data_IF_523702237694
#
_entry.id   IF_523702237694
#
_cell.length_a   1.000
_cell.length_b   1.000
_cell.length_c   1.000
_cell.angle_alpha   90.00
_cell.angle_beta   90.00
_cell.angle_gamma   90.00
#
_symmetry.space_group_name_H-M   'P 1'
#
loop_
_entity.id
_entity.type
_entity.pdbx_description
1 polymer ?
#
# COMPACT_ATOMS: atom_id res chain seq x y z
N UNK A 1 3.60 0.15 -14.57
CA UNK A 1 3.04 -0.64 -15.22
C UNK A 1 2.01 -2.13 -14.04
N UNK A 2 2.15 -1.92 -13.38
CA UNK A 2 1.53 -2.63 -11.99
C UNK A 2 0.24 -2.45 -11.72
N UNK A 3 0.08 -1.53 -11.24
CA UNK A 3 -1.14 -0.46 -11.22
C UNK A 3 -2.10 -0.20 -12.16
N UNK A 4 -1.52 0.12 -13.65
CA UNK A 4 -1.91 0.71 -14.61
C UNK A 4 -2.46 -0.75 -15.79
N UNK A 5 -1.80 -1.58 -14.96
CA UNK A 5 -2.17 -3.29 -15.59
C UNK A 5 -2.80 -4.19 -14.87
N UNK A 6 -3.46 -3.47 -13.72
CA UNK A 6 -4.49 -4.48 -13.06
C UNK A 6 -6.02 -4.18 -13.94
N UNK A 7 -6.60 -5.18 -13.78
CA UNK A 7 -7.73 -5.51 -14.08
C UNK A 7 -8.99 -4.10 -13.04
N UNK A 8 -8.23 -3.92 -12.26
CA UNK A 8 -8.72 -2.87 -11.04
C UNK A 8 -8.45 -1.13 -12.05
N UNK A 9 -7.65 -0.79 -12.33
CA UNK A 9 -7.45 0.26 -13.01
C UNK A 9 -8.17 0.30 -14.44
N UNK A 10 -8.20 -0.99 -15.05
CA UNK A 10 -9.54 -0.75 -16.18
C UNK A 10 -10.31 -1.06 -16.07
N UNK A 11 -10.95 -0.86 -14.94
CA UNK A 11 -12.49 -1.52 -14.26
C UNK A 11 -13.21 0.67 -14.09
N UNK A 12 -12.08 1.38 -13.86
CA UNK A 12 -11.97 2.94 -13.54
C UNK A 12 -12.15 3.47 -15.03
N UNK A 13 -12.62 3.03 -16.04
CA UNK A 13 -12.76 3.73 -17.34
C UNK A 13 -14.51 2.86 -17.88
N UNK A 14 -14.73 1.82 -17.03
CA UNK A 14 -15.88 1.31 -17.28
C UNK A 14 -17.21 1.66 -16.30
N UNK A 15 -18.45 2.10 -16.96
CA UNK A 15 -19.75 2.61 -16.04
C UNK A 15 -20.14 1.41 -15.73
N UNK A 16 -21.04 1.13 -14.56
CA UNK A 16 -22.17 0.37 -13.78
C UNK A 16 -22.83 -0.93 -14.37
N UNK A 17 -22.66 -0.66 -15.88
CA UNK A 17 -23.32 -1.78 -17.28
C UNK A 17 -22.06 -2.35 -17.35
N UNK A 18 -20.57 -2.04 -17.10
CA UNK A 18 -19.21 -2.49 -18.22
C UNK A 18 -19.11 -1.96 -19.22
N UNK A 19 -19.85 -0.67 -20.07
CA UNK A 19 -19.44 -0.13 -20.92
C UNK A 19 -18.26 1.08 -20.91
N UNK A 20 -17.09 0.64 -22.08
CA UNK A 20 -16.15 1.75 -21.54
C UNK A 20 -16.88 3.31 -21.92
N UNK A 21 -16.51 4.17 -20.83
CA UNK A 21 -16.45 5.08 -20.86
C UNK A 21 -16.32 6.79 -21.56
N UNK A 22 -15.57 5.80 -22.24
CA UNK A 22 -14.79 6.72 -23.47
C UNK A 22 -13.53 7.67 -22.99
N UNK A 23 -13.07 6.77 -21.65
CA UNK A 23 -11.87 7.55 -21.48
C UNK A 23 -12.54 8.13 -19.98
N UNK A 24 -13.32 8.56 -19.50
CA UNK A 24 -13.61 9.21 -18.45
C UNK A 24 -13.80 8.45 -17.10
N UNK A 25 -13.29 9.01 -15.59
CA UNK A 25 -13.60 8.09 -14.90
C UNK A 25 -14.98 7.92 -14.07
N UNK A 26 -15.25 6.50 -14.40
CA UNK A 26 -16.79 6.30 -13.36
C UNK A 26 -16.45 6.76 -11.93
N UNK A 27 -16.69 7.33 -10.90
CA UNK A 27 -17.07 7.55 -9.90
C UNK A 27 -17.17 6.36 -8.95
N UNK A 28 -18.08 5.49 -9.02
CA UNK A 28 -18.88 4.41 -8.74
C UNK A 28 -17.13 3.33 -8.39
N UNK A 29 -16.49 2.92 -9.47
CA UNK A 29 -15.68 2.44 -10.04
C UNK A 29 -14.51 2.95 -9.09
N UNK A 30 -14.18 4.28 -9.03
CA UNK A 30 -13.05 5.01 -7.92
C UNK A 30 -13.36 4.48 -6.63
N UNK A 31 -14.34 4.40 -5.85
CA UNK A 31 -14.75 4.33 -4.73
C UNK A 31 -14.64 3.40 -4.40
N UNK A 32 -14.70 2.06 -4.98
CA UNK A 32 -14.86 0.31 -4.76
C UNK A 32 -13.82 0.49 -5.44
N UNK A 33 -12.44 0.79 -5.96
CA UNK A 33 -10.47 0.70 -5.98
C UNK A 33 -10.71 1.19 -4.79
N UNK A 34 -10.58 2.32 -4.28
CA UNK A 34 -10.35 2.78 -3.10
C UNK A 34 -10.31 2.27 -1.69
N UNK A 35 -12.06 1.77 -1.89
CA UNK A 35 -12.13 0.87 -0.30
C UNK A 35 -11.57 -0.76 -0.76
N UNK A 36 -11.41 -1.66 -1.68
CA UNK A 36 -10.80 -2.51 -2.30
C UNK A 36 -9.13 -2.17 -1.64
N UNK A 37 -8.36 -1.63 -1.94
CA UNK A 37 -7.43 -1.04 -2.04
C UNK A 37 -7.14 -0.95 -0.36
N UNK A 38 -8.08 -0.35 0.40
CA UNK A 38 -8.05 0.16 2.00
C UNK A 38 -8.18 -1.42 2.46
N UNK A 39 -8.55 -2.49 2.18
CA UNK A 39 -8.56 -3.47 2.95
C UNK A 39 -7.78 -4.55 2.62
N UNK A 40 -7.07 -4.38 1.61
CA UNK A 40 -5.47 -4.90 0.92
C UNK A 40 -4.51 -4.30 2.00
N UNK A 41 -4.27 -2.86 1.74
CA UNK A 41 -3.36 -2.07 2.88
C UNK A 41 -3.76 -2.38 4.60
N UNK A 42 -5.30 -2.74 5.22
CA UNK A 42 -5.28 -3.31 5.95
C UNK A 42 -4.76 -4.52 6.52
N UNK A 43 -4.80 -5.82 5.25
CA UNK A 43 -4.11 -7.14 5.61
C UNK A 43 -2.46 -7.21 5.68
N UNK A 44 -2.35 -5.80 4.76
CA UNK A 44 -0.63 -5.88 4.73
C UNK A 44 -0.10 -5.20 5.88
N UNK A 45 -0.05 -4.28 6.53
CA UNK A 45 -0.32 -3.42 7.72
C UNK A 45 -0.16 -4.19 9.18
N UNK A 46 -1.47 -4.85 8.85
CA UNK A 46 -1.66 -5.72 10.08
C UNK A 46 -0.30 -7.48 9.93
N UNK A 47 -0.47 -7.79 8.75
CA UNK A 47 0.52 -8.55 8.46
C UNK A 47 1.54 -8.45 8.90
N UNK A 48 2.38 -6.94 8.53
CA UNK A 48 3.79 -6.73 8.69
C UNK A 48 3.85 -5.63 10.00
N UNK A 49 3.37 -5.19 10.65
CA UNK A 49 2.55 -4.38 11.80
C UNK A 49 2.06 -5.02 12.72
N UNK A 50 1.30 -5.71 12.88
CA UNK A 50 0.91 -6.40 13.68
C UNK A 50 1.22 -7.91 13.99
N UNK A 51 1.31 -8.66 13.15
CA UNK A 51 1.45 -10.21 13.47
C UNK A 51 2.86 -10.87 13.10
N UNK A 52 3.69 -9.69 12.00
CA UNK A 52 5.54 -10.06 12.08
C UNK A 52 6.49 -9.54 12.76
N UNK A 53 6.00 -8.31 13.29
CA UNK A 53 6.87 -7.24 14.03
C UNK A 53 6.56 -8.14 15.09
N UNK A 54 5.58 -8.46 15.76
CA UNK A 54 5.17 -8.81 17.35
C UNK A 54 5.57 -10.43 17.90
N UNK A 55 5.72 -11.16 16.10
CA UNK A 55 6.17 -12.80 15.94
C UNK A 55 7.68 -12.39 16.45
N UNK A 56 8.29 -11.27 15.37
CA UNK A 56 9.95 -11.24 15.68
C UNK A 56 10.27 -11.25 17.06
N UNK A 57 9.45 -10.14 17.41
CA UNK A 57 9.85 -9.81 19.23
C UNK A 57 9.79 -10.79 20.30
N UNK A 58 9.43 -11.65 20.14
CA UNK A 58 9.32 -12.82 20.66
C UNK A 58 10.23 -13.78 20.79
N UNK A 59 11.52 -13.58 19.60
CA UNK A 59 12.36 -14.63 19.69
C UNK A 59 13.77 -13.74 19.02
N UNK A 60 13.87 -12.38 19.25
CA UNK A 60 15.00 -11.83 18.85
C UNK A 60 14.51 -10.05 19.22
N UNK A 61 15.70 -9.66 19.27
CA UNK A 61 15.57 -7.89 20.05
C UNK A 61 15.48 -6.92 18.77
N UNK A 62 14.30 -6.20 19.64
CA UNK A 62 13.87 -5.15 18.71
C UNK A 62 14.13 -4.48 17.24
N UNK A 63 16.02 -4.37 17.40
CA UNK A 63 16.20 -3.95 15.95
C UNK A 63 16.32 -5.33 15.28
N UNK A 64 16.89 -6.63 15.32
CA UNK A 64 16.65 -7.78 14.51
C UNK A 64 15.16 -7.80 14.05
N UNK A 65 14.46 -7.75 14.61
CA UNK A 65 12.88 -7.93 14.41
C UNK A 65 12.22 -6.38 13.62
N UNK A 66 13.09 -5.88 13.77
CA UNK A 66 12.44 -4.42 12.72
C UNK A 66 13.45 -4.74 11.11
N UNK A 67 14.98 -5.19 11.72
CA UNK A 67 15.43 -5.22 10.29
C UNK A 67 15.41 -6.30 9.29
N UNK A 68 15.43 -7.18 10.17
CA UNK A 68 14.44 -8.78 9.44
C UNK A 68 13.57 -8.63 8.40
N UNK A 69 12.70 -7.55 9.17
CA UNK A 69 10.99 -7.46 8.80
C UNK A 69 11.14 -6.37 7.28
N UNK A 70 11.85 -5.38 7.62
CA UNK A 70 12.48 -4.11 7.09
C UNK A 70 12.85 -4.87 5.29
N UNK A 71 14.10 -6.06 5.91
CA UNK A 71 14.52 -6.33 4.42
C UNK A 71 13.20 -7.82 3.94
N UNK A 72 12.45 -8.20 4.40
CA UNK A 72 11.63 -9.13 3.73
C UNK A 72 10.35 -8.36 3.44
N UNK A 73 10.32 -7.25 3.89
CA UNK A 73 9.40 -6.37 3.32
C UNK A 73 9.72 -5.67 1.61
N UNK A 74 10.79 -5.04 1.95
CA UNK A 74 12.00 -4.46 0.38
C UNK A 74 11.77 -5.25 -0.09
N UNK A 75 11.86 -6.74 0.07
CA UNK A 75 12.13 -8.26 -1.06
C UNK A 75 11.02 -7.98 -1.96
N UNK A 76 9.99 -7.48 -1.10
CA UNK A 76 8.80 -8.15 -1.92
C UNK A 76 8.03 -6.82 -2.66
N UNK A 77 8.67 -5.73 -2.90
CA UNK A 77 9.53 -4.11 -3.79
C UNK A 77 10.04 -4.61 -4.78
N UNK A 78 10.83 -6.28 -5.17
CA UNK A 78 11.57 -6.35 -5.98
C UNK A 78 10.71 -6.02 -7.52
N UNK A 79 10.86 -5.76 -8.17
CA UNK A 79 10.83 -5.28 -9.86
C UNK A 79 9.66 -4.46 -9.87
N UNK A 80 9.56 -3.68 -9.11
CA UNK A 80 9.05 -2.47 -9.01
C UNK A 80 9.84 -1.16 -9.20
N UNK A 81 9.82 -0.02 -9.37
CA UNK A 81 10.09 0.88 -9.94
C UNK A 81 11.51 1.16 -8.40
N UNK A 82 12.40 2.36 -9.21
CA UNK A 82 13.80 1.67 -8.63
C UNK A 82 13.85 2.48 -6.91
N UNK A 83 12.63 3.59 -7.17
CA UNK A 83 12.45 4.73 -6.24
C UNK A 83 11.72 4.09 -4.89
N UNK A 84 10.61 2.99 -5.57
CA UNK A 84 9.68 2.67 -5.13
C UNK A 84 10.78 1.58 -3.80
N UNK A 85 11.36 0.79 -4.93
CA UNK A 85 12.55 -0.02 -3.82
C UNK A 85 13.46 0.52 -3.30
N UNK A 86 13.93 1.37 -3.40
CA UNK A 86 15.05 2.06 -2.53
C UNK A 86 14.43 2.74 -1.20
N UNK A 87 13.38 3.56 -1.19
CA UNK A 87 12.78 3.82 -0.68
C UNK A 87 11.31 2.82 0.48
N UNK A 88 11.75 1.85 -0.15
CA UNK A 88 10.48 0.71 0.76
C UNK A 88 11.72 0.52 2.06
N UNK A 89 12.64 -0.06 1.86
CA UNK A 89 13.39 -0.13 2.85
C UNK A 89 13.60 1.18 4.37
N UNK A 90 13.76 2.30 4.33
CA UNK A 90 13.72 2.91 5.61
C UNK A 90 11.91 3.35 5.77
N UNK A 91 11.20 3.12 4.65
CA UNK A 91 9.89 3.35 4.98
C UNK A 91 9.38 2.38 5.74
N UNK A 92 9.75 1.06 5.43
CA UNK A 92 9.66 0.28 6.41
C UNK A 92 10.15 0.23 7.93
N UNK A 93 11.57 0.24 8.05
CA UNK A 93 11.85 0.91 9.57
C UNK A 93 10.84 1.75 10.40
N UNK A 94 10.81 2.98 9.50
CA UNK A 94 10.24 4.06 10.11
C UNK A 94 8.41 3.50 10.66
N UNK A 95 8.01 2.81 9.61
CA UNK A 95 6.82 2.12 10.19
C UNK A 95 7.11 0.98 11.09
N UNK A 96 7.91 0.23 11.25
CA UNK A 96 7.91 -0.64 12.18
C UNK A 96 8.03 0.62 13.90
N UNK A 97 8.74 1.34 13.64
CA UNK A 97 8.93 2.38 14.94
C UNK A 97 7.67 2.85 15.40
N UNK A 98 7.32 3.45 14.25
CA UNK A 98 5.48 3.92 14.69
C UNK A 98 4.77 2.91 15.08
N UNK A 99 4.50 1.40 14.40
CA UNK A 99 4.03 0.30 15.29
C UNK A 99 4.37 0.17 16.48
N UNK A 100 5.63 0.09 16.79
CA UNK A 100 6.13 0.04 18.07
C UNK A 100 5.38 1.09 19.37
N UNK A 101 5.35 2.35 18.87
CA UNK A 101 5.94 3.47 19.45
C UNK A 101 4.16 3.44 19.68
N UNK A 102 3.09 3.38 19.31
CA UNK A 102 1.57 3.27 19.27
C UNK A 102 1.53 1.91 20.12
N UNK A 103 2.09 0.64 19.79
CA UNK A 103 1.40 -0.70 20.37
C UNK A 103 0.09 -0.89 19.46
N UNK A 104 0.50 -0.14 18.25
CA UNK A 104 -0.73 -0.86 17.17
C UNK A 104 -0.44 -0.50 15.39
N UNK A 105 -0.74 -1.61 14.67
CA UNK A 105 -1.18 -0.85 13.16
C UNK A 105 -1.52 -0.11 12.71
N UNK A 106 -2.82 0.55 13.43
CA UNK A 106 -3.66 0.88 12.67
C UNK A 106 -3.16 2.55 12.27
N UNK A 107 -3.12 2.99 12.95
CA UNK A 107 -1.67 4.51 12.90
C UNK A 107 -0.91 4.10 11.14
N UNK A 108 -0.50 3.04 11.20
CA UNK A 108 0.63 2.36 9.94
C UNK A 108 -0.33 2.20 8.87
N UNK A 109 -1.45 1.73 8.89
CA UNK A 109 -2.51 1.63 8.22
C UNK A 109 -3.09 2.74 7.36
N UNK A 110 -3.36 3.77 8.24
CA UNK A 110 -4.57 5.04 7.54
C UNK A 110 -3.17 6.04 7.32
N UNK A 111 -1.57 6.07 7.48
CA UNK A 111 -0.65 6.31 6.64
C UNK A 111 -0.54 5.86 5.25
N UNK A 112 -0.21 4.75 5.15
CA UNK A 112 0.08 3.67 4.12
C UNK A 112 -1.16 3.81 3.10
N UNK A 113 -2.50 3.04 3.48
CA UNK A 113 -3.70 3.77 3.00
C UNK A 113 -4.14 5.25 2.03
N UNK A 114 -3.84 6.45 2.90
CA UNK A 114 -3.61 7.72 2.15
C UNK A 114 -2.70 7.88 1.17
N UNK A 115 -1.43 7.28 1.79
CA UNK A 115 -0.03 7.24 0.38
C UNK A 115 -0.11 7.02 -0.68
N UNK A 116 -1.17 5.37 -0.63
CA UNK A 116 -1.72 5.09 -1.36
C UNK A 116 -2.62 5.92 -2.35
N UNK A 117 -3.81 6.39 -1.77
CA UNK A 117 -5.14 7.01 -2.48
C UNK A 117 -4.47 8.24 -2.91
N UNK A 118 -3.70 9.07 -2.31
CA UNK A 118 -3.05 10.28 -2.62
C UNK A 118 -1.97 10.71 -3.60
N UNK A 119 -1.19 8.62 -4.27
CA UNK A 119 -0.81 8.43 -5.26
C UNK A 119 -1.53 8.19 -6.48
N UNK A 120 -3.06 7.58 -5.91
CA UNK A 120 -3.69 7.54 -7.36
C UNK A 120 -4.61 8.65 -7.81
N UNK A 121 -5.09 9.41 -6.77
CA UNK A 121 -5.25 11.02 -7.13
C UNK A 121 -4.50 11.81 -8.01
N UNK A 122 -2.76 11.89 -7.51
CA UNK A 122 -1.56 12.34 -8.06
C UNK A 122 -1.53 11.81 -9.83
N UNK A 123 -1.85 10.43 -10.07
CA UNK A 123 -1.65 9.98 -11.29
C UNK A 123 -3.14 10.49 -12.51
N UNK A 124 -4.09 10.00 -11.47
CA UNK A 124 -5.47 11.24 -12.23
C UNK A 124 -5.10 12.07 -12.36
N UNK A 125 -5.09 13.18 -11.82
CA UNK A 125 -4.59 14.71 -11.61
C UNK A 125 -3.72 15.21 -13.19
N UNK A 126 -2.48 13.82 -13.36
CA UNK A 126 -1.84 14.43 -13.88
C UNK A 126 -2.03 13.33 -15.54
N UNK A 127 -2.89 12.80 -15.50
CA UNK A 127 -3.68 12.80 -16.71
C UNK A 127 -4.39 13.31 -17.13
N UNK A 128 -5.39 14.22 -16.43
CA UNK A 128 -6.22 14.79 -16.75
C UNK A 128 -6.07 16.36 -17.25
N UNK A 129 -5.16 16.61 -16.93
CA UNK A 129 -4.29 17.86 -17.13
C UNK A 129 -4.31 17.87 -18.98
#
# INVERSE_FOLDING_TARGET
RWMLGSGAVQNLFRDATGNFTGGRIDPMNLMFHEIVMGFYMFGWEFFFRGFLLNGFRKIMPLWGAILLRAALFTALHYGKPWEETASSFPGAILMALIAYRFRSFVPCFLLHWFVSAGFDFAVLYHHFR
#
